data_IF_951462513082
#
_entry.id   IF_951462513082
#
_cell.length_a   1.000
_cell.length_b   1.000
_cell.length_c   1.000
_cell.angle_alpha   90.00
_cell.angle_beta   90.00
_cell.angle_gamma   90.00
#
_symmetry.space_group_name_H-M   'P 1'
#
loop_
_entity.id
_entity.type
_entity.pdbx_description
1 polymer ?
#
# COMPACT_ATOMS: atom_id res chain seq x y z
N UNK A 1 -20.78 -38.83 16.28
CA UNK A 1 -20.39 -38.02 15.29
C UNK A 1 -20.27 -36.79 15.61
N UNK A 2 -18.60 -36.23 15.65
CA UNK A 2 -18.47 -35.23 16.53
C UNK A 2 -17.83 -34.26 15.62
N UNK A 3 -18.79 -32.71 15.45
CA UNK A 3 -18.52 -31.96 14.54
C UNK A 3 -17.64 -30.63 15.24
N UNK A 4 -16.01 -31.14 14.39
CA UNK A 4 -14.90 -30.40 14.71
C UNK A 4 -15.16 -29.25 14.13
N UNK A 5 -15.42 -28.01 14.84
CA UNK A 5 -14.67 -26.24 14.35
C UNK A 5 -13.73 -26.35 14.31
N UNK A 6 -12.53 -26.13 13.28
CA UNK A 6 -11.30 -25.42 13.23
C UNK A 6 -11.34 -24.20 13.23
N UNK A 7 -10.93 -23.17 13.59
CA UNK A 7 -10.91 -22.25 13.79
C UNK A 7 -9.29 -21.46 13.56
N UNK A 8 -9.44 -21.21 11.85
CA UNK A 8 -7.85 -20.69 11.80
C UNK A 8 -7.46 -19.30 12.06
N UNK A 9 -6.27 -18.70 13.01
CA UNK A 9 -6.21 -17.67 13.06
C UNK A 9 -5.84 -16.85 11.59
N UNK A 10 -6.41 -16.20 11.40
CA UNK A 10 -6.06 -15.13 10.12
C UNK A 10 -4.83 -14.89 9.78
N UNK A 11 -3.70 -15.10 9.63
CA UNK A 11 -2.91 -14.10 8.90
C UNK A 11 -2.42 -14.82 7.57
N UNK A 12 -3.44 -13.89 6.73
CA UNK A 12 -3.25 -14.44 4.93
C UNK A 12 -1.93 -14.07 4.48
N UNK A 13 -0.81 -13.99 5.12
CA UNK A 13 0.44 -14.31 3.72
C UNK A 13 -0.55 -14.96 2.08
N UNK A 14 -1.29 -14.03 1.27
CA UNK A 14 -1.46 -14.87 0.27
C UNK A 14 0.02 -15.09 -0.37
N UNK A 15 0.33 -16.60 -0.40
CA UNK A 15 0.95 -16.73 -1.67
C UNK A 15 -0.16 -17.59 -2.72
N UNK A 16 -0.90 -16.56 -3.52
CA UNK A 16 -1.64 -17.17 -4.40
C UNK A 16 -0.72 -17.74 -5.20
N UNK A 17 -1.31 -18.99 -5.59
CA UNK A 17 -0.81 -19.59 -6.48
C UNK A 17 -1.73 -19.31 -7.78
N UNK A 18 -0.90 -18.33 -8.94
CA UNK A 18 -2.11 -17.83 -10.13
C UNK A 18 -2.35 -19.41 -11.10
N UNK A 19 -3.53 -19.45 -11.38
CA UNK A 19 -3.94 -20.81 -12.66
C UNK A 19 -4.19 -20.15 -13.68
N UNK A 20 -3.09 -20.08 -14.43
CA UNK A 20 -3.47 -19.77 -16.08
C UNK A 20 -3.93 -20.51 -16.86
N UNK A 21 -5.06 -20.12 -17.48
CA UNK A 21 -5.75 -21.21 -18.88
C UNK A 21 -4.77 -20.89 -19.87
N UNK A 22 -3.93 -19.69 -20.16
CA UNK A 22 -3.20 -20.12 -21.58
C UNK A 22 -2.12 -20.91 -21.11
N UNK A 23 -1.40 -21.18 -22.32
CA UNK A 23 -0.49 -21.93 -22.51
C UNK A 23 0.74 -20.84 -23.08
N UNK A 24 2.20 -20.95 -22.81
CA UNK A 24 3.54 -20.19 -23.12
C UNK A 24 4.75 -20.88 -22.96
N UNK A 25 5.82 -20.21 -23.37
CA UNK A 25 7.50 -20.74 -22.91
C UNK A 25 7.26 -20.88 -21.74
N UNK A 26 6.76 -20.30 -21.13
CA UNK A 26 7.30 -20.14 -19.03
C UNK A 26 6.07 -20.78 -18.62
N UNK A 27 5.04 -20.59 -18.75
CA UNK A 27 3.98 -21.55 -17.74
C UNK A 27 3.11 -22.33 -18.53
N UNK A 28 2.61 -23.71 -17.95
CA UNK A 28 2.08 -24.48 -18.46
C UNK A 28 0.57 -24.30 -18.32
N UNK A 29 -0.39 -24.36 -19.06
CA UNK A 29 -2.11 -24.04 -19.11
C UNK A 29 -2.47 -25.20 -17.40
N UNK A 30 -3.14 -24.36 -17.00
CA UNK A 30 -3.60 -25.88 -16.04
C UNK A 30 -4.96 -26.85 -16.54
N UNK A 31 -5.16 -26.49 -18.22
CA UNK A 31 -5.64 -27.75 -18.52
C UNK A 31 -4.75 -29.07 -18.66
N UNK A 32 -3.46 -28.69 -18.57
CA UNK A 32 -2.62 -29.61 -18.54
C UNK A 32 -2.72 -31.08 -17.60
N UNK A 33 -3.57 -30.45 -16.43
CA UNK A 33 -3.54 -31.23 -15.32
C UNK A 33 -5.00 -32.34 -15.51
N UNK A 34 -5.46 -31.98 -16.26
CA UNK A 34 -6.73 -33.38 -16.50
C UNK A 34 -6.20 -34.32 -17.62
N UNK A 35 -7.09 -35.43 -17.70
CA UNK A 35 -6.78 -36.53 -18.18
C UNK A 35 -7.25 -36.34 -19.59
N UNK A 36 -6.92 -37.18 -20.78
CA UNK A 36 -7.10 -36.77 -22.69
C UNK A 36 -8.88 -37.48 -22.41
N UNK A 37 -9.20 -37.82 -21.77
CA UNK A 37 -10.45 -38.55 -21.67
C UNK A 37 -11.39 -37.77 -21.09
N UNK A 38 -11.16 -36.42 -20.53
CA UNK A 38 -12.18 -35.58 -19.58
C UNK A 38 -11.41 -34.65 -21.05
N UNK A 39 -10.26 -33.82 -21.00
CA UNK A 39 -10.30 -32.39 -22.40
C UNK A 39 -11.15 -33.00 -23.51
N UNK A 40 -11.09 -34.28 -24.09
CA UNK A 40 -12.12 -34.83 -25.17
C UNK A 40 -13.62 -34.49 -24.84
N UNK A 41 -13.59 -34.83 -23.98
CA UNK A 41 -15.55 -34.94 -23.51
C UNK A 41 -16.02 -33.82 -23.33
N UNK A 42 -14.67 -32.77 -23.01
CA UNK A 42 -15.14 -31.22 -22.24
C UNK A 42 -15.25 -30.82 -23.86
N UNK A 43 -14.26 -30.69 -24.47
CA UNK A 43 -14.04 -29.96 -25.91
C UNK A 43 -14.97 -30.33 -26.46
N UNK A 44 -15.82 -32.09 -26.71
CA UNK A 44 -15.73 -32.38 -27.68
C UNK A 44 -15.50 -32.66 -29.30
N UNK A 45 -14.05 -32.84 -29.14
CA UNK A 45 -13.22 -33.05 -30.27
C UNK A 45 -12.12 -34.05 -29.53
N UNK A 46 -11.26 -34.50 -30.76
CA UNK A 46 -9.94 -34.90 -30.53
C UNK A 46 -8.82 -34.04 -29.85
N UNK A 47 -8.04 -35.32 -29.15
CA UNK A 47 -7.03 -34.36 -28.28
C UNK A 47 -5.89 -33.97 -28.92
N UNK A 48 -5.50 -34.08 -29.80
CA UNK A 48 -5.04 -33.54 -30.83
C UNK A 48 -4.93 -32.46 -30.98
N UNK A 49 -6.34 -31.92 -31.32
CA UNK A 49 -6.29 -31.06 -32.14
C UNK A 49 -6.52 -29.93 -30.61
N UNK A 50 -6.78 -30.34 -29.81
CA UNK A 50 -6.90 -29.72 -27.86
C UNK A 50 -5.59 -29.14 -28.04
N UNK A 51 -4.37 -30.43 -28.10
CA UNK A 51 -3.39 -30.01 -27.71
C UNK A 51 -2.49 -28.88 -28.62
N UNK A 52 -2.90 -28.76 -30.07
CA UNK A 52 -2.22 -27.93 -30.86
C UNK A 52 -2.93 -26.65 -31.14
N UNK A 53 -4.54 -26.49 -30.41
CA UNK A 53 -4.81 -25.22 -30.27
C UNK A 53 -4.57 -24.46 -28.82
N UNK A 54 -4.92 -25.51 -27.78
CA UNK A 54 -5.26 -24.97 -26.37
C UNK A 54 -4.01 -25.07 -25.49
N UNK A 55 -3.18 -26.33 -25.51
CA UNK A 55 -2.46 -26.66 -24.36
C UNK A 55 -0.88 -26.43 -25.68
N UNK A 56 -0.78 -25.74 -26.60
CA UNK A 56 0.71 -25.76 -27.31
C UNK A 56 1.34 -27.21 -27.84
N UNK A 57 2.17 -27.08 -28.41
CA UNK A 57 2.73 -28.32 -28.60
C UNK A 57 4.33 -28.29 -27.72
N UNK A 58 4.19 -29.48 -26.57
CA UNK A 58 5.48 -29.50 -26.01
C UNK A 58 6.89 -29.60 -26.59
N UNK A 59 7.09 -30.02 -28.07
CA UNK A 59 8.20 -30.18 -28.81
C UNK A 59 8.86 -29.11 -29.13
N UNK A 60 9.82 -28.41 -28.46
CA UNK A 60 10.39 -27.42 -28.50
C UNK A 60 12.24 -27.92 -29.20
N UNK A 61 12.04 -29.28 -29.93
CA UNK A 61 12.58 -29.67 -30.84
C UNK A 61 12.34 -30.13 -32.07
N UNK A 62 12.94 -30.17 -32.88
CA UNK A 62 12.79 -30.73 -34.44
C UNK A 62 11.78 -30.71 -35.24
N UNK A 63 11.60 -29.11 -35.91
CA UNK A 63 10.70 -29.22 -37.26
C UNK A 63 11.24 -27.73 -37.41
N UNK A 64 12.33 -27.04 -37.65
CA UNK A 64 12.70 -25.93 -37.97
C UNK A 64 12.64 -25.91 -40.31
N UNK A 65 12.58 -26.97 -40.06
CA UNK A 65 12.90 -27.40 -42.34
C UNK A 65 11.98 -27.41 -42.97
N UNK A 66 10.60 -27.49 -42.58
CA UNK A 66 9.54 -27.56 -43.37
C UNK A 66 8.34 -26.39 -43.47
N UNK A 67 8.22 -25.66 -43.10
CA UNK A 67 7.02 -24.65 -43.59
C UNK A 67 7.33 -23.24 -43.30
N UNK A 68 8.16 -23.02 -44.90
CA UNK A 68 7.60 -21.87 -45.55
C UNK A 68 6.44 -21.20 -45.50
N UNK A 69 6.12 -20.58 -45.20
CA UNK A 69 5.06 -19.50 -45.53
C UNK A 69 3.30 -19.53 -44.62
N UNK A 70 3.47 -19.68 -43.60
CA UNK A 70 2.13 -19.42 -42.50
C UNK A 70 2.53 -18.68 -41.31
N UNK A 71 2.15 -18.15 -40.72
CA UNK A 71 2.11 -17.36 -39.63
C UNK A 71 3.01 -18.04 -38.37
N UNK A 72 3.94 -17.18 -38.41
CA UNK A 72 5.06 -17.70 -36.85
C UNK A 72 3.93 -17.61 -36.13
N UNK A 73 3.61 -18.85 -34.90
CA UNK A 73 3.21 -19.59 -33.69
C UNK A 73 3.98 -18.63 -32.63
N UNK A 74 3.32 -17.02 -32.29
CA UNK A 74 3.59 -16.38 -30.97
C UNK A 74 3.58 -17.41 -30.27
N UNK A 75 3.84 -18.34 -29.23
CA UNK A 75 4.26 -18.92 -28.29
C UNK A 75 4.40 -17.65 -27.78
N UNK A 76 3.82 -16.85 -26.78
CA UNK A 76 4.23 -15.53 -26.02
C UNK A 76 5.36 -16.33 -25.00
N UNK A 77 5.81 -15.53 -25.11
CA UNK A 77 7.16 -15.47 -24.05
C UNK A 77 6.72 -16.14 -22.68
N UNK A 78 5.63 -15.21 -21.64
CA UNK A 78 5.13 -15.18 -20.84
C UNK A 78 4.03 -14.76 -20.42
N UNK A 79 2.93 -15.03 -19.24
CA UNK A 79 1.91 -14.18 -19.32
C UNK A 79 1.53 -12.33 -19.20
N UNK A 80 2.53 -11.62 -19.75
CA UNK A 80 2.45 -10.40 -19.80
C UNK A 80 3.51 -10.02 -21.37
N UNK A 81 2.08 -9.76 -22.37
CA UNK A 81 2.23 -9.77 -24.13
C UNK A 81 2.16 -8.68 -24.51
N UNK A 82 2.83 -8.68 -25.71
CA UNK A 82 2.88 -7.33 -26.35
C UNK A 82 1.77 -7.40 -27.63
N UNK A 83 0.99 -6.48 -27.63
CA UNK A 83 -0.43 -6.40 -28.81
C UNK A 83 -0.09 -4.89 -29.18
N UNK A 84 -0.84 -5.49 -30.18
CA UNK A 84 -0.89 -4.03 -31.72
C UNK A 84 -1.81 -3.06 -31.15
N UNK A 85 -1.96 -1.78 -31.93
CA UNK A 85 -2.60 -0.85 -31.01
C UNK A 85 -4.36 -0.99 -31.88
N UNK A 86 -4.60 -2.00 -32.59
CA UNK A 86 -6.06 -2.23 -32.88
C UNK A 86 -6.25 -3.26 -32.01
N UNK A 87 -5.60 -4.34 -31.85
CA UNK A 87 -5.78 -5.08 -30.85
C UNK A 87 -6.35 -4.58 -29.55
N UNK A 88 -5.66 -3.57 -28.95
CA UNK A 88 -5.88 -2.28 -27.94
C UNK A 88 -7.14 -2.03 -27.48
N UNK A 89 -7.61 -1.44 -29.28
CA UNK A 89 -8.62 -0.91 -29.33
C UNK A 89 -9.82 -1.38 -29.29
N UNK A 90 -10.18 -2.53 -29.84
CA UNK A 90 -11.05 -4.12 -29.81
C UNK A 90 -11.53 -4.05 -28.41
N UNK A 91 -10.32 -4.75 -27.28
CA UNK A 91 -10.74 -4.46 -26.02
C UNK A 91 -10.96 -3.92 -24.85
N UNK A 92 -10.68 -2.87 -25.75
CA UNK A 92 -10.93 -1.25 -24.53
C UNK A 92 -12.39 -0.52 -25.02
N UNK A 93 -13.50 -1.12 -25.73
CA UNK A 93 -14.80 -1.14 -26.77
C UNK A 93 -15.58 -0.79 -24.98
N UNK A 94 -15.47 -2.50 -24.62
CA UNK A 94 -16.14 -2.77 -23.34
C UNK A 94 -15.38 -2.61 -22.09
N UNK A 95 -14.58 -2.06 -22.10
CA UNK A 95 -14.14 -1.50 -20.95
C UNK A 95 -15.00 -0.42 -19.92
N UNK A 96 -15.00 -0.98 -18.64
CA UNK A 96 -15.64 -0.03 -17.88
C UNK A 96 -14.64 0.71 -16.44
N UNK A 97 -15.07 2.01 -16.71
CA UNK A 97 -14.39 2.79 -16.08
C UNK A 97 -15.05 2.99 -14.28
N UNK A 98 -14.16 3.84 -13.47
CA UNK A 98 -14.77 4.13 -12.46
C UNK A 98 -15.79 5.21 -12.82
N UNK A 99 -17.13 4.80 -12.26
CA UNK A 99 -18.06 6.31 -12.17
C UNK A 99 -18.04 7.26 -11.46
N UNK A 100 -17.73 8.39 -11.62
CA UNK A 100 -17.51 9.50 -10.89
C UNK A 100 -18.65 9.78 -9.51
N UNK A 101 -18.65 10.71 -8.58
CA UNK A 101 -19.27 10.75 -7.12
C UNK A 101 -21.04 9.81 -7.37
N UNK A 102 -20.95 8.98 -7.11
CA UNK A 102 -21.37 7.74 -7.34
C UNK A 102 -21.65 6.71 -6.18
N UNK A 103 -23.02 6.43 -5.89
CA UNK A 103 -22.78 4.96 -4.71
C UNK A 103 -21.47 4.02 -4.80
N UNK A 104 -20.50 3.49 -4.06
CA UNK A 104 -19.90 2.80 -3.83
C UNK A 104 -20.55 1.56 -4.63
N UNK A 105 -19.72 1.09 -6.00
CA UNK A 105 -20.49 -0.77 -6.47
C UNK A 105 -19.82 -1.55 -5.50
N UNK A 106 -20.54 -2.55 -5.73
CA UNK A 106 -20.32 -3.88 -4.93
C UNK A 106 -19.14 -4.82 -5.56
N UNK A 107 -19.37 -4.35 -6.99
CA UNK A 107 -18.13 -4.79 -7.69
C UNK A 107 -17.23 -3.84 -8.89
N UNK A 108 -17.33 -2.88 -9.22
CA UNK A 108 -17.03 -1.83 -10.06
C UNK A 108 -15.40 -1.54 -9.43
N UNK A 109 -14.68 -0.87 -9.90
CA UNK A 109 -13.43 -0.26 -9.75
C UNK A 109 -13.73 1.30 -8.58
N UNK A 110 -12.93 1.60 -7.92
CA UNK A 110 -13.16 2.98 -7.33
C UNK A 110 -12.09 3.48 -7.10
N UNK A 111 -12.02 5.05 -7.26
CA UNK A 111 -10.99 6.45 -7.21
C UNK A 111 -10.75 6.60 -5.86
N UNK A 112 -9.73 6.14 -4.86
CA UNK A 112 -9.30 6.74 -3.55
C UNK A 112 -8.94 8.06 -3.66
N UNK A 113 -8.61 8.86 -4.50
CA UNK A 113 -8.49 9.89 -4.72
C UNK A 113 -9.55 11.07 -4.90
N UNK A 114 -11.37 10.35 -5.68
CA UNK A 114 -11.94 10.99 -6.20
C UNK A 114 -12.85 11.66 -4.77
N UNK A 115 -12.48 11.16 -3.85
CA UNK A 115 -13.11 12.16 -2.38
C UNK A 115 -12.31 13.16 -1.94
N UNK A 116 -12.95 13.67 -1.13
CA UNK A 116 -11.40 14.66 -0.71
C UNK A 116 -10.69 14.41 0.70
N UNK A 117 -9.50 14.67 0.76
CA UNK A 117 -8.84 13.96 1.69
C UNK A 117 -9.24 14.37 2.87
N UNK A 118 -8.83 13.18 4.12
CA UNK A 118 -9.17 13.44 5.36
C UNK A 118 -8.71 14.36 5.93
N UNK A 119 -7.21 14.42 5.67
CA UNK A 119 -6.23 15.68 6.33
C UNK A 119 -5.52 16.31 5.24
N UNK A 120 -5.45 17.67 5.07
CA UNK A 120 -4.77 18.07 3.93
C UNK A 120 -4.08 19.10 4.32
N UNK A 121 -3.09 19.77 4.19
CA UNK A 121 -2.72 20.83 4.25
C UNK A 121 -1.38 21.24 3.12
N UNK A 122 -0.30 22.34 2.86
CA UNK A 122 0.46 23.00 2.67
C UNK A 122 1.89 21.78 2.45
N UNK A 123 1.82 20.98 3.29
CA UNK A 123 3.08 19.83 3.27
C UNK A 123 2.46 18.37 3.21
N UNK A 124 1.22 18.21 2.84
CA UNK A 124 0.63 17.05 2.36
C UNK A 124 -0.60 16.80 2.20
N UNK A 125 -1.37 15.82 1.67
CA UNK A 125 -2.96 15.18 1.42
C UNK A 125 -2.62 13.88 2.35
N UNK A 126 -3.76 13.41 2.82
CA UNK A 126 -3.81 12.26 3.02
C UNK A 126 -5.70 11.50 2.64
N UNK A 127 -5.65 10.72 1.76
CA UNK A 127 -6.74 10.44 1.31
C UNK A 127 -6.92 8.60 2.17
N UNK A 128 -8.18 8.38 2.49
CA UNK A 128 -8.50 6.95 2.82
C UNK A 128 -10.15 6.91 2.78
N UNK A 129 -10.40 5.27 2.39
CA UNK A 129 -11.26 4.74 2.15
C UNK A 129 -11.61 3.83 3.39
N UNK A 130 -11.98 3.70 4.21
CA UNK A 130 -12.38 2.75 5.23
C UNK A 130 -13.43 1.56 5.22
N UNK A 131 -13.47 0.76 5.60
CA UNK A 131 -14.60 -0.48 5.40
C UNK A 131 -16.21 -0.14 5.19
N UNK A 132 -16.58 0.96 6.26
CA UNK A 132 -17.82 1.46 6.30
C UNK A 132 -18.28 2.69 4.93
N UNK A 133 -17.14 2.89 4.39
CA UNK A 133 -17.23 3.60 3.07
C UNK A 133 -17.28 2.84 1.43
N UNK A 134 -17.21 1.74 1.97
CA UNK A 134 -16.61 1.02 0.47
C UNK A 134 -17.11 -0.73 0.60
N UNK A 135 -18.31 -0.96 0.30
CA UNK A 135 -18.35 -2.37 0.22
C UNK A 135 -17.36 -3.69 -0.14
N UNK A 136 -16.50 -3.45 -1.00
CA UNK A 136 -15.23 -4.30 -1.38
C UNK A 136 -14.29 -4.23 -0.15
N UNK A 137 -14.23 -2.86 0.20
CA UNK A 137 -13.50 -2.97 1.35
C UNK A 137 -13.91 -3.45 2.76
N UNK A 138 -15.37 -3.05 2.90
CA UNK A 138 -15.95 -4.00 3.86
C UNK A 138 -15.85 -5.45 3.82
N UNK A 139 -16.06 -6.33 2.87
CA UNK A 139 -15.84 -7.24 2.57
C UNK A 139 -14.71 -7.92 3.06
N UNK A 140 -13.53 -7.61 2.96
CA UNK A 140 -12.20 -8.10 3.40
C UNK A 140 -11.75 -7.09 5.23
N UNK A 141 -12.62 -6.84 5.35
CA UNK A 141 -12.28 -5.72 6.64
C UNK A 141 -10.62 -4.96 6.48
N UNK A 142 -10.92 -4.05 5.29
CA UNK A 142 -9.26 -3.36 5.30
C UNK A 142 -9.79 -2.34 5.07
N UNK A 143 -8.71 -0.88 5.36
CA UNK A 143 -8.86 0.27 4.89
C UNK A 143 -7.74 0.73 3.77
N UNK A 144 -7.90 1.39 3.13
CA UNK A 144 -7.33 1.84 1.52
C UNK A 144 -6.68 3.36 1.66
N UNK A 145 -5.41 3.65 1.74
CA UNK A 145 -4.76 4.94 2.10
C UNK A 145 -4.07 5.31 1.35
N UNK A 146 -4.05 6.43 0.93
CA UNK A 146 -2.67 7.06 0.14
C UNK A 146 -2.48 8.28 0.81
N UNK A 147 -0.87 8.62 0.67
CA UNK A 147 -0.61 9.85 1.55
C UNK A 147 0.76 10.24 0.45
N UNK A 148 0.42 11.72 0.51
CA UNK A 148 1.14 12.40 0.06
C UNK A 148 2.22 13.90 0.93
N UNK A 149 2.84 13.42 0.48
CA UNK A 149 4.19 14.13 1.56
C UNK A 149 4.97 14.92 0.86
N UNK A 150 4.45 16.59 1.13
CA UNK A 150 5.65 17.51 -0.17
C UNK A 150 7.21 17.23 0.49
N UNK A 151 7.90 17.96 -0.55
CA UNK A 151 9.64 18.18 0.20
C UNK A 151 9.56 18.64 1.37
N UNK A 152 10.48 18.42 2.43
CA UNK A 152 10.23 19.42 3.88
C UNK A 152 9.35 18.72 4.41
N UNK A 153 8.03 18.82 4.39
CA UNK A 153 7.08 17.81 5.06
C UNK A 153 7.32 16.42 5.73
N UNK A 154 6.79 16.64 7.13
CA UNK A 154 6.75 15.47 8.18
C UNK A 154 5.23 15.38 8.23
N UNK A 155 5.13 14.00 8.34
CA UNK A 155 3.76 13.69 8.80
C UNK A 155 4.24 13.38 9.95
N UNK A 156 3.52 13.95 11.26
CA UNK A 156 3.10 13.81 12.64
C UNK A 156 3.41 12.93 13.39
N UNK A 157 3.99 12.22 14.37
CA UNK A 157 4.15 10.99 15.07
C UNK A 157 2.47 10.69 15.45
N UNK A 158 2.15 9.70 15.42
CA UNK A 158 0.25 9.21 15.05
C UNK A 158 0.84 7.52 15.37
N UNK A 159 -0.16 6.58 16.07
CA UNK A 159 -0.56 5.65 15.60
C UNK A 159 -2.04 5.48 15.19
N UNK A 160 -1.50 3.70 14.86
CA UNK A 160 -3.31 3.45 14.33
C UNK A 160 -3.51 2.39 15.51
N UNK A 161 -4.75 2.62 16.36
CA UNK A 161 -5.33 2.56 17.54
C UNK A 161 -5.75 0.96 17.58
N UNK A 162 -5.92 0.13 15.88
CA UNK A 162 -6.53 -1.37 15.72
C UNK A 162 -5.61 -1.69 14.42
N UNK A 163 -5.54 -1.09 13.65
CA UNK A 163 -5.17 -1.49 12.01
C UNK A 163 -3.90 -1.49 11.95
N UNK A 164 -3.24 -2.67 11.07
CA UNK A 164 -1.31 -2.92 10.56
C UNK A 164 -2.26 -2.39 9.47
N UNK A 165 -0.91 -1.20 9.26
CA UNK A 165 -0.72 -1.07 7.66
C UNK A 165 0.50 -1.40 6.91
N UNK A 166 0.34 -1.78 6.27
CA UNK A 166 1.25 -2.24 5.03
C UNK A 166 1.11 -0.97 4.19
N UNK A 167 2.25 -0.41 4.13
CA UNK A 167 2.63 0.72 3.09
C UNK A 167 3.70 0.48 2.86
N UNK A 168 3.00 1.02 0.98
CA UNK A 168 4.12 1.00 -0.42
C UNK A 168 4.56 1.94 -0.68
N UNK A 169 5.96 2.77 -0.61
CA UNK A 169 6.44 3.76 -1.36
C UNK A 169 6.08 3.85 -2.76
N UNK A 170 5.43 4.39 -3.31
CA UNK A 170 5.41 5.08 -4.79
C UNK A 170 6.44 5.63 -5.59
N UNK A 171 6.41 6.62 -4.68
CA UNK A 171 7.51 7.99 -5.44
C UNK A 171 8.27 8.34 -4.26
N UNK A 172 9.24 8.88 -4.62
CA UNK A 172 10.78 10.00 -3.61
C UNK A 172 11.35 8.78 -2.43
N UNK A 173 11.54 10.03 -1.88
CA UNK A 173 12.19 9.41 -0.55
C UNK A 173 12.09 10.21 0.73
N UNK A 174 12.28 9.15 1.81
CA UNK A 174 11.87 9.93 2.87
C UNK A 174 12.71 9.26 3.94
N UNK A 175 12.35 9.77 5.16
CA UNK A 175 13.16 8.88 6.84
C UNK A 175 11.80 8.60 7.27
N UNK A 176 12.22 7.37 7.60
CA UNK A 176 10.75 6.84 8.54
C UNK A 176 11.48 6.81 10.15
N UNK A 177 10.43 6.62 10.73
CA UNK A 177 10.91 6.51 12.37
C UNK A 177 9.57 5.89 13.14
N UNK A 178 9.84 4.11 13.44
CA UNK A 178 8.64 3.73 14.28
C UNK A 178 9.65 3.12 15.75
N UNK A 179 8.26 3.51 16.85
CA UNK A 179 8.22 3.90 17.85
C UNK A 179 7.95 2.39 18.79
N UNK A 180 8.27 1.39 19.13
CA UNK A 180 7.53 0.00 19.32
C UNK A 180 8.48 0.02 21.22
N UNK A 181 7.27 -0.92 22.46
CA UNK A 181 7.83 -1.48 23.24
C UNK A 181 8.20 -2.42 23.35
N UNK A 182 9.58 -3.53 23.95
CA UNK A 182 9.58 -4.65 24.48
C UNK A 182 9.40 -4.82 25.73
N UNK A 183 9.49 -6.00 26.27
CA UNK A 183 9.61 -6.66 27.04
C UNK A 183 11.07 -7.47 27.55
N UNK A 184 11.49 -7.30 28.49
CA UNK A 184 12.76 -8.13 28.86
C UNK A 184 12.06 -9.08 29.84
N UNK A 185 12.02 -10.02 29.11
CA UNK A 185 12.24 -11.73 30.04
C UNK A 185 13.41 -11.62 30.89
N UNK A 186 13.28 -11.07 32.20
CA UNK A 186 14.15 -11.65 33.22
C UNK A 186 13.62 -12.35 33.79
N UNK A 187 14.58 -13.64 34.69
CA UNK A 187 14.17 -14.41 35.29
C UNK A 187 13.18 -13.93 36.54
N UNK A 188 12.23 -14.78 36.62
CA UNK A 188 11.17 -14.81 37.87
C UNK A 188 10.81 -14.04 39.13
N UNK A 189 11.98 -13.08 39.29
CA UNK A 189 11.41 -12.32 40.79
C UNK A 189 11.79 -11.21 40.39
N UNK A 190 11.82 -10.27 39.65
CA UNK A 190 12.28 -8.84 38.96
C UNK A 190 11.12 -8.44 37.69
N UNK A 191 10.57 -7.10 38.42
CA UNK A 191 9.51 -6.43 37.88
C UNK A 191 9.62 -5.94 36.29
N UNK A 192 8.76 -6.70 35.69
CA UNK A 192 8.79 -6.37 34.06
C UNK A 192 8.85 -4.83 34.13
N UNK A 193 10.15 -4.11 33.35
CA UNK A 193 10.07 -3.21 32.44
C UNK A 193 10.22 -3.15 31.35
N UNK A 194 9.40 -2.04 30.90
CA UNK A 194 8.68 -1.92 29.02
C UNK A 194 9.96 -1.17 28.68
N UNK A 195 11.13 -1.25 27.52
CA UNK A 195 12.16 -0.50 26.68
C UNK A 195 11.30 -0.10 25.88
N UNK A 196 11.30 1.56 25.97
CA UNK A 196 11.22 1.51 24.31
C UNK A 196 12.18 1.54 23.18
N UNK A 197 11.73 1.28 22.25
CA UNK A 197 12.87 1.18 21.47
C UNK A 197 12.61 2.07 19.89
N UNK A 198 13.40 2.20 19.31
CA UNK A 198 13.78 3.46 17.99
C UNK A 198 13.78 2.05 17.08
N UNK A 199 13.05 2.20 15.87
CA UNK A 199 13.01 1.46 14.46
C UNK A 199 13.70 2.56 13.23
N UNK A 200 14.07 3.36 12.48
CA UNK A 200 14.58 3.85 11.80
C UNK A 200 14.50 3.34 10.37
N UNK A 201 14.23 3.99 9.34
CA UNK A 201 15.16 3.42 7.87
C UNK A 201 14.60 4.82 6.62
N UNK A 202 15.78 4.63 5.92
CA UNK A 202 15.91 5.57 4.69
C UNK A 202 14.66 4.87 3.89
N UNK A 203 13.64 5.19 3.77
CA UNK A 203 12.47 4.36 2.39
C UNK A 203 12.54 5.23 0.98
N UNK A 204 12.64 4.57 -0.18
CA UNK A 204 13.06 4.91 -1.15
C UNK A 204 11.85 4.15 -2.25
N UNK A 205 11.67 4.40 -3.28
CA UNK A 205 10.51 3.96 -4.43
C UNK A 205 10.53 2.29 -4.43
N UNK A 206 9.64 1.51 -4.38
CA UNK A 206 9.13 0.20 -3.98
C UNK A 206 9.83 -0.40 -2.75
N UNK A 207 10.29 0.39 -1.72
CA UNK A 207 10.02 -0.02 -0.23
C UNK A 207 8.77 -0.32 0.53
N UNK A 208 8.65 -1.69 0.74
CA UNK A 208 7.72 -2.04 1.35
C UNK A 208 7.66 -1.80 3.21
N UNK A 209 6.87 -0.70 4.19
CA UNK A 209 6.84 -1.00 5.50
C UNK A 209 5.77 -1.61 6.25
N UNK A 210 6.19 -1.79 7.34
CA UNK A 210 4.48 -2.35 8.42
C UNK A 210 4.55 -1.42 9.28
N UNK A 211 3.41 -0.54 9.85
CA UNK A 211 3.23 -0.23 10.75
C UNK A 211 2.29 -1.19 11.44
N UNK A 212 2.54 -1.80 13.08
CA UNK A 212 1.98 -2.54 13.35
C UNK A 212 0.65 -1.33 14.21
N UNK A 213 -0.50 -2.19 14.61
CA UNK A 213 -1.31 -1.15 15.77
C UNK A 213 -0.63 -1.45 17.02
N UNK A 214 -1.29 -0.15 17.16
CA UNK A 214 -0.50 0.71 18.78
C UNK A 214 -2.10 0.28 19.87
N UNK A 215 -1.58 -0.46 20.65
CA UNK A 215 -2.62 -0.79 21.48
C UNK A 215 -3.19 -0.05 22.67
N UNK A 216 -2.13 1.62 22.26
CA UNK A 216 -2.97 3.22 23.17
C UNK A 216 -3.45 4.43 22.48
N UNK A 217 -4.42 5.01 22.33
CA UNK A 217 -4.58 5.92 22.87
C UNK A 217 -3.84 7.23 23.70
N UNK A 218 -2.44 7.70 22.59
CA UNK A 218 -1.92 8.64 23.05
C UNK A 218 -2.09 9.42 22.22
N UNK A 219 -2.95 10.49 22.80
CA UNK A 219 -3.73 11.93 22.53
C UNK A 219 -3.16 13.02 23.71
N UNK A 220 -1.74 12.66 24.06
CA UNK A 220 -1.25 14.21 24.40
C UNK A 220 -2.24 15.18 24.74
N UNK A 221 -2.50 15.61 23.42
CA UNK A 221 -3.38 16.96 23.51
C UNK A 221 -4.59 16.28 24.38
N UNK A 222 -5.03 15.64 24.46
CA UNK A 222 -6.56 15.20 24.88
C UNK A 222 -6.39 14.90 26.23
N UNK A 223 -5.46 14.50 26.62
CA UNK A 223 -5.34 15.00 28.30
C UNK A 223 -5.93 16.04 29.13
N UNK A 224 -6.48 15.49 30.20
CA UNK A 224 -6.76 16.73 31.27
C UNK A 224 -5.47 17.19 31.45
N UNK A 225 -5.66 18.46 32.11
CA UNK A 225 -4.59 19.32 32.60
C UNK A 225 -3.66 18.78 34.10
N UNK A 226 -5.13 17.66 34.87
CA UNK A 226 -4.46 17.18 36.10
C UNK A 226 -3.51 16.16 35.44
N UNK A 227 -3.80 15.28 34.23
CA UNK A 227 -3.51 14.49 34.02
C UNK A 227 -1.55 14.63 33.52
N UNK A 228 -1.84 15.87 32.26
CA UNK A 228 -0.54 16.17 31.92
C UNK A 228 0.50 16.68 33.54
N UNK A 229 -0.39 17.14 34.07
CA UNK A 229 0.81 17.59 35.45
C UNK A 229 1.55 16.28 36.22
N UNK A 230 0.91 15.28 35.91
CA UNK A 230 1.35 13.70 36.79
C UNK A 230 2.31 12.91 36.01
N UNK A 231 1.49 13.04 34.36
CA UNK A 231 2.56 12.63 33.91
C UNK A 231 3.66 12.92 32.76
N UNK A 232 3.87 14.52 33.52
CA UNK A 232 5.07 15.37 32.50
C UNK A 232 5.96 15.56 33.59
N UNK A 233 7.14 15.62 33.83
CA UNK A 233 8.14 15.96 34.89
C UNK A 233 8.28 17.77 35.14
N UNK A 234 7.45 18.52 33.70
CA UNK A 234 7.93 19.82 33.66
C UNK A 234 6.15 20.20 34.25
N UNK A 235 6.38 21.90 34.46
CA UNK A 235 4.79 22.43 34.86
C UNK A 235 3.80 22.36 33.97
N UNK A 236 2.30 22.21 34.20
CA UNK A 236 1.79 22.48 33.27
C UNK A 236 1.50 23.52 32.10
N UNK A 237 2.11 24.60 32.33
CA UNK A 237 1.86 25.71 31.55
C UNK A 237 2.87 25.33 31.02
N UNK A 238 4.02 24.97 30.94
CA UNK A 238 5.01 24.70 30.37
C UNK A 238 4.69 23.54 29.36
N UNK A 239 4.46 22.67 29.59
CA UNK A 239 3.67 21.43 28.95
C UNK A 239 2.71 21.89 27.72
N UNK A 240 1.90 22.54 28.14
CA UNK A 240 1.13 23.29 27.31
C UNK A 240 1.66 24.31 26.29
N UNK A 241 2.78 25.01 26.57
CA UNK A 241 3.00 26.20 26.07
C UNK A 241 3.56 25.02 24.64
N UNK A 242 4.62 24.16 24.80
CA UNK A 242 5.27 23.13 24.31
C UNK A 242 4.47 22.80 23.20
N UNK A 243 3.32 22.14 23.74
CA UNK A 243 2.34 21.14 22.55
C UNK A 243 1.63 22.26 22.20
N UNK A 244 1.54 23.58 22.24
CA UNK A 244 0.90 24.45 21.43
C UNK A 244 1.76 25.59 20.41
N UNK A 245 2.90 25.07 20.82
CA UNK A 245 3.82 25.63 19.85
C UNK A 245 4.16 25.09 17.76
N UNK A 246 3.17 23.85 18.03
CA UNK A 246 2.86 22.93 16.37
C UNK A 246 1.69 23.95 16.17
N UNK A 247 1.77 24.55 15.49
CA UNK A 247 0.66 25.53 14.96
C UNK A 247 -0.14 24.62 13.72
N UNK A 248 0.70 23.23 13.35
CA UNK A 248 0.02 22.77 12.49
C UNK A 248 -0.44 21.27 12.62
N UNK A 249 -1.13 20.67 11.97
CA UNK A 249 -1.70 19.36 12.17
C UNK A 249 -1.85 18.19 11.41
N UNK A 250 -1.65 17.35 11.31
CA UNK A 250 -0.93 16.22 10.29
C UNK A 250 0.15 16.03 9.77
N UNK A 251 0.34 17.22 8.85
CA UNK A 251 1.45 16.91 8.27
C UNK A 251 2.20 18.86 8.56
N UNK A 252 3.55 19.09 8.89
CA UNK A 252 4.14 19.97 9.29
C UNK A 252 5.65 20.13 8.37
N UNK A 253 6.15 21.26 8.81
CA UNK A 253 8.03 21.32 8.06
C UNK A 253 8.46 20.55 9.17
N UNK A 254 9.67 19.77 8.53
CA UNK A 254 10.10 19.14 9.33
C UNK A 254 11.72 19.59 9.34
N UNK A 255 12.02 20.72 9.13
CA UNK A 255 12.96 21.64 9.27
C UNK A 255 12.60 23.21 9.97
N UNK A 256 11.85 23.24 11.10
CA UNK A 256 11.25 24.42 11.43
C UNK A 256 12.30 25.83 11.63
N UNK A 257 13.44 25.17 11.91
CA UNK A 257 14.53 26.35 12.20
C UNK A 257 15.38 26.59 11.03
N UNK A 258 15.59 26.01 10.37
CA UNK A 258 16.62 26.77 8.99
C UNK A 258 14.78 27.70 8.70
N UNK A 259 13.97 27.46 7.95
CA UNK A 259 12.52 28.47 8.05
C UNK A 259 12.82 29.71 8.62
N UNK A 260 13.26 29.68 10.42
CA UNK A 260 12.97 30.52 10.98
C UNK A 260 14.37 31.93 10.92
N UNK A 261 15.72 30.81 10.36
CA UNK A 261 16.91 31.28 10.16
C UNK A 261 17.03 32.17 8.40
N UNK A 262 16.70 31.64 8.08
CA UNK A 262 15.90 31.93 6.23
C UNK A 262 15.06 33.42 6.43
N UNK A 263 13.60 33.44 7.51
CA UNK A 263 13.25 34.63 7.60
C UNK A 263 13.51 35.84 8.35
N UNK A 264 14.65 35.43 9.13
CA UNK A 264 15.33 36.45 9.76
C UNK A 264 16.16 37.08 8.98
N UNK A 265 17.07 36.70 8.24
CA UNK A 265 18.03 36.84 7.52
C UNK A 265 17.03 37.66 6.13
N UNK A 266 16.34 37.07 5.63
CA UNK A 266 15.32 37.97 4.36
C UNK A 266 14.49 39.34 5.27
N UNK A 267 14.48 39.70 6.59
CA UNK A 267 14.19 40.63 7.49
C UNK A 267 15.19 41.23 7.36
N UNK A 268 16.66 41.10 7.66
CA UNK A 268 17.80 41.85 7.72
C UNK A 268 18.16 42.46 6.13
N UNK A 269 17.97 41.55 5.31
CA UNK A 269 18.33 41.97 3.87
C UNK A 269 17.57 43.57 3.09
N UNK A 270 16.25 43.23 3.46
CA UNK A 270 15.06 44.79 3.61
C UNK A 270 15.33 45.83 4.60
N UNK A 271 15.86 45.63 5.01
CA UNK A 271 16.28 47.16 6.40
C UNK A 271 17.68 47.72 5.44
N UNK A 272 18.56 47.14 5.28
CA UNK A 272 19.63 47.82 4.77
C UNK A 272 19.22 48.59 3.25
N UNK A 273 17.87 48.48 2.66
CA UNK A 273 17.78 49.63 1.12
C UNK A 273 16.69 50.60 1.86
N UNK A 274 17.19 51.52 2.12
CA UNK A 274 16.78 52.99 2.95
C UNK A 274 17.53 53.84 1.70
N UNK A 275 16.72 53.93 0.70
CA UNK A 275 17.35 54.98 -0.42
C UNK A 275 17.67 56.37 0.05
N UNK A 276 19.00 56.41 0.72
CA UNK A 276 19.19 58.04 0.30
C UNK A 276 19.02 58.61 -0.65
N UNK A 277 18.31 59.91 -1.11
CA UNK A 277 18.01 60.72 -1.83
C UNK A 277 18.80 61.76 -1.48
#
# INVERSE_FOLDING_TARGET
>A
MANMRVKFPTLVLLLGIDFYPSSTKDQQSYFNGFSRNTLEATFNTRYEEIQRIILGNEDGQEDEEQSRGQEQSHQDEGVIVRVSKEQIQELRKHAQSSSGKGKPSESGPFNLRSDEPIYSNKFGNFYEITPDRNPQAQDLDISLTFIEINEGGLLLPHYNSKAIFVVVVDEGEGNYELVGIRDQERQQDEQEQEEVRRYNAKLSEGDIFVIPAGSEDNVIRQLDKEVKQLTFPGSVEDVERLIKNQQQSYFANAQPQQQQQREKEGRRGRRGLIFSI
#
